data_IF_749623585118
#
_entry.id   IF_749623585118
#
_cell.length_a   1.000
_cell.length_b   1.000
_cell.length_c   1.000
_cell.angle_alpha   90.00
_cell.angle_beta   90.00
_cell.angle_gamma   90.00
#
_symmetry.space_group_name_H-M   'P 1'
#
loop_
_entity.id
_entity.type
_entity.pdbx_description
1 polymer ?
#
# COMPACT_ATOMS: atom_id res chain seq x y z
N UNK A 1 11.46 -13.99 56.13
CA UNK A 1 11.52 -12.98 55.69
C UNK A 1 11.13 -13.25 53.89
N UNK A 2 10.75 -13.05 53.10
CA UNK A 2 10.31 -13.97 51.94
C UNK A 2 11.37 -13.01 50.82
N UNK A 3 11.80 -14.13 50.11
CA UNK A 3 12.84 -14.25 49.22
C UNK A 3 11.73 -15.02 48.02
N UNK A 4 10.62 -14.45 47.46
CA UNK A 4 10.15 -14.67 46.08
C UNK A 4 11.12 -14.30 44.75
N UNK A 5 12.04 -14.98 44.32
CA UNK A 5 12.92 -14.28 43.50
C UNK A 5 11.70 -15.05 42.67
N UNK A 6 11.28 -13.51 42.03
CA UNK A 6 10.25 -13.59 40.93
C UNK A 6 11.35 -13.05 39.54
N UNK A 7 11.07 -14.73 39.22
CA UNK A 7 11.42 -14.85 37.71
C UNK A 7 10.62 -14.30 36.73
N UNK A 8 10.96 -13.20 36.42
CA UNK A 8 9.94 -12.47 35.58
C UNK A 8 10.72 -12.86 33.72
N UNK A 9 10.33 -13.88 33.25
CA UNK A 9 10.54 -15.00 32.39
C UNK A 9 9.65 -13.51 31.22
N UNK A 10 11.01 -12.76 30.67
CA UNK A 10 10.18 -11.78 29.70
C UNK A 10 10.08 -12.62 28.55
N UNK A 11 9.33 -13.29 28.24
CA UNK A 11 8.92 -13.25 26.85
C UNK A 11 8.50 -12.22 26.02
N UNK A 12 9.73 -12.21 24.95
CA UNK A 12 10.17 -10.93 24.09
C UNK A 12 9.24 -12.09 23.27
N UNK A 13 7.88 -11.94 22.58
CA UNK A 13 7.07 -12.12 21.49
C UNK A 13 7.52 -11.27 20.46
N UNK A 14 9.23 -12.40 19.74
CA UNK A 14 8.91 -11.57 18.57
C UNK A 14 8.15 -12.01 17.54
N UNK A 15 6.81 -11.85 17.49
CA UNK A 15 6.18 -11.49 16.37
C UNK A 15 7.08 -11.87 15.01
N UNK A 16 6.65 -12.63 13.83
CA UNK A 16 7.55 -12.45 12.90
C UNK A 16 6.32 -11.47 11.84
N UNK A 17 6.74 -10.61 12.23
CA UNK A 17 5.67 -9.47 11.22
C UNK A 17 6.17 -9.06 9.75
N UNK A 18 6.03 -10.42 9.12
CA UNK A 18 6.38 -10.68 7.71
C UNK A 18 5.37 -8.98 7.40
N UNK A 19 6.11 -8.06 6.86
CA UNK A 19 5.62 -6.52 6.70
C UNK A 19 5.01 -7.19 5.26
N UNK A 20 4.13 -7.90 5.07
CA UNK A 20 3.41 -8.33 4.19
C UNK A 20 2.67 -6.99 3.05
N UNK A 21 2.57 -5.71 3.71
CA UNK A 21 2.00 -4.29 3.72
C UNK A 21 2.96 -3.72 2.18
N UNK A 22 3.79 -4.26 2.08
CA UNK A 22 5.15 -4.15 0.98
C UNK A 22 5.61 -4.84 0.06
N UNK A 23 5.14 -6.33 -0.18
CA UNK A 23 5.72 -7.41 -0.77
C UNK A 23 4.80 -6.98 -2.19
N UNK A 24 5.20 -7.10 -3.31
CA UNK A 24 4.73 -7.17 -4.98
C UNK A 24 4.53 -8.68 -5.21
N UNK A 25 3.55 -8.71 -5.64
CA UNK A 25 3.34 -10.58 -5.84
C UNK A 25 2.17 -10.48 -7.08
N UNK A 26 2.02 -12.12 -7.43
CA UNK A 26 0.99 -11.64 -8.52
C UNK A 26 -0.78 -11.52 -7.48
N UNK A 27 -1.78 -10.94 -8.28
CA UNK A 27 -2.70 -10.39 -7.26
C UNK A 27 -2.62 -9.60 -6.42
N UNK A 28 -1.50 -9.30 -6.05
CA UNK A 28 -1.49 -8.32 -4.53
C UNK A 28 -0.27 -7.37 -4.65
N UNK A 29 -0.24 -6.11 -4.31
CA UNK A 29 0.81 -4.47 -4.30
C UNK A 29 0.31 -4.78 -2.88
N UNK A 30 1.49 -4.97 -1.93
CA UNK A 30 1.22 -4.06 -0.42
C UNK A 30 -0.54 -4.82 0.00
N UNK A 31 -1.23 -3.85 0.86
CA UNK A 31 -2.44 -3.98 1.25
C UNK A 31 -3.51 -3.69 0.02
N UNK A 32 -3.11 -3.79 -1.35
CA UNK A 32 -4.07 -4.04 -2.77
C UNK A 32 -4.43 -5.51 -3.41
N UNK A 33 -5.19 -5.43 -3.26
CA UNK A 33 -5.53 -7.22 -4.46
C UNK A 33 -6.39 -6.65 -5.65
N UNK A 34 -6.41 -7.72 -6.58
CA UNK A 34 -7.07 -8.07 -7.84
C UNK A 34 -8.11 -7.01 -7.77
N UNK A 35 -9.49 -7.36 -6.29
CA UNK A 35 -10.43 -7.47 -5.75
C UNK A 35 -11.27 -5.76 -4.97
N UNK A 36 -9.69 -5.66 -4.69
CA UNK A 36 -9.75 -3.97 -4.13
C UNK A 36 -10.66 -2.95 -4.67
N UNK A 37 -11.46 -2.01 -4.39
CA UNK A 37 -12.24 -1.13 -5.30
C UNK A 37 -12.00 -0.01 -4.34
N UNK A 38 -12.37 0.99 -4.87
CA UNK A 38 -12.10 2.45 -4.58
C UNK A 38 -12.84 3.13 -2.91
N UNK A 39 -13.86 2.25 -2.66
CA UNK A 39 -14.73 2.49 -1.42
C UNK A 39 -13.77 1.81 -0.18
N UNK A 40 -12.83 0.99 -0.74
CA UNK A 40 -12.37 0.33 0.52
C UNK A 40 -11.05 1.11 0.85
N UNK A 41 -10.53 1.79 0.09
CA UNK A 41 -9.05 2.52 0.42
C UNK A 41 -8.82 3.19 2.24
N UNK A 42 -10.41 4.15 2.19
CA UNK A 42 -10.14 4.67 3.10
C UNK A 42 -10.07 3.67 4.62
N UNK A 43 -10.40 2.60 4.32
CA UNK A 43 -10.18 1.41 4.79
C UNK A 43 -8.50 1.22 5.43
N UNK A 44 -8.44 0.29 4.06
CA UNK A 44 -7.06 -0.38 3.85
C UNK A 44 -6.35 0.77 4.46
N UNK A 45 -6.41 2.29 4.12
CA UNK A 45 -5.15 3.29 4.46
C UNK A 45 -5.10 3.98 5.53
N UNK A 46 -6.39 3.27 6.39
CA UNK A 46 -6.61 3.99 7.62
C UNK A 46 -5.46 5.27 8.40
N UNK A 47 -4.63 4.60 8.70
CA UNK A 47 -2.93 4.83 9.33
C UNK A 47 -2.39 6.01 8.02
N UNK A 48 -2.67 5.73 6.61
CA UNK A 48 -2.03 6.58 5.58
C UNK A 48 -2.69 7.99 5.69
N UNK A 49 -2.17 8.66 4.50
CA UNK A 49 -3.13 10.11 3.92
C UNK A 49 -3.33 9.69 2.81
N UNK A 50 -4.57 9.76 2.40
CA UNK A 50 -5.07 9.69 0.65
C UNK A 50 -5.23 11.24 0.12
N UNK A 51 -4.86 11.13 -0.66
CA UNK A 51 -5.11 12.68 -1.75
C UNK A 51 -5.77 12.36 -3.13
N UNK A 52 -6.99 12.92 -2.80
CA UNK A 52 -7.65 12.18 -4.49
C UNK A 52 -7.65 13.31 -4.88
N UNK A 53 -7.32 13.28 -6.07
CA UNK A 53 -7.64 13.80 -7.29
C UNK A 53 -8.38 13.12 -8.77
N UNK A 54 -9.68 13.73 -8.30
CA UNK A 54 -10.35 13.22 -9.67
C UNK A 54 -10.38 13.85 -10.89
N UNK A 55 -10.91 13.26 -11.87
CA UNK A 55 -10.64 13.73 -13.18
C UNK A 55 -11.70 14.39 -13.40
N UNK A 56 -11.51 15.55 -14.33
CA UNK A 56 -12.96 16.45 -14.55
C UNK A 56 -12.31 16.63 -16.15
N UNK A 57 -13.70 17.27 -16.88
CA UNK A 57 -13.70 17.42 -18.08
C UNK A 57 -14.65 16.27 -18.88
N UNK A 58 -14.80 16.47 -19.97
CA UNK A 58 -15.96 15.64 -21.34
C UNK A 58 -15.15 14.59 -21.87
N UNK A 59 -15.47 13.88 -22.33
CA UNK A 59 -15.27 12.44 -22.98
C UNK A 59 -13.88 12.27 -23.37
N UNK A 60 -13.42 13.19 -23.91
CA UNK A 60 -12.21 13.53 -24.87
C UNK A 60 -10.96 14.16 -24.35
N UNK A 61 -11.16 14.57 -22.63
CA UNK A 61 -10.50 15.03 -22.51
C UNK A 61 -10.47 15.14 -20.73
N UNK A 62 -10.94 14.00 -20.06
CA UNK A 62 -11.58 13.63 -18.71
C UNK A 62 -10.05 13.20 -18.32
N UNK A 63 -9.61 13.82 -17.11
CA UNK A 63 -8.57 13.34 -16.84
C UNK A 63 -9.01 12.05 -16.08
N UNK A 64 -7.94 11.26 -15.46
CA UNK A 64 -8.50 9.82 -14.59
C UNK A 64 -8.68 10.22 -13.13
N UNK A 65 -9.18 9.50 -12.36
CA UNK A 65 -9.21 9.28 -11.06
C UNK A 65 -8.05 8.89 -10.25
N UNK A 66 -7.36 9.59 -9.42
CA UNK A 66 -6.06 9.47 -9.14
C UNK A 66 -5.70 9.26 -7.50
N UNK A 67 -5.80 8.39 -6.49
CA UNK A 67 -5.81 8.27 -5.15
C UNK A 67 -4.07 7.92 -4.94
N UNK A 68 -3.54 9.36 -4.47
CA UNK A 68 -2.01 9.56 -4.22
C UNK A 68 -2.61 8.90 -2.89
N UNK A 69 -1.40 7.93 -2.35
CA UNK A 69 -1.14 7.03 -0.78
C UNK A 69 -0.02 7.72 0.03
N UNK A 70 0.24 8.46 0.55
CA UNK A 70 1.28 9.01 1.42
C UNK A 70 1.43 8.37 2.99
N UNK A 71 2.54 8.14 3.31
CA UNK A 71 2.81 7.93 4.59
C UNK A 71 2.59 8.37 6.07
N UNK A 72 2.55 7.85 6.89
CA UNK A 72 2.84 9.19 8.28
C UNK A 72 3.51 10.10 7.93
N UNK A 73 4.96 10.46 7.57
CA UNK A 73 6.30 10.53 7.28
C UNK A 73 5.66 11.53 6.14
N UNK A 74 4.76 12.04 5.22
CA UNK A 74 4.44 12.18 3.96
C UNK A 74 5.13 11.63 2.77
N UNK A 75 5.92 10.69 2.91
CA UNK A 75 6.90 9.90 1.57
C UNK A 75 5.58 9.25 1.21
N UNK A 76 5.43 9.70 -0.87
CA UNK A 76 4.52 9.34 -1.49
C UNK A 76 5.10 7.71 -1.92
N UNK A 77 4.05 7.01 -1.10
CA UNK A 77 3.67 5.28 -1.25
C UNK A 77 3.51 4.98 -3.33
N UNK A 78 2.28 4.96 -2.62
CA UNK A 78 1.63 4.38 -4.23
C UNK A 78 0.60 5.42 -4.79
N UNK A 79 0.36 5.84 -6.17
CA UNK A 79 -0.74 6.20 -7.23
C UNK A 79 -1.39 4.89 -7.28
N UNK A 80 -2.94 5.08 -7.22
CA UNK A 80 -4.03 4.22 -7.75
C UNK A 80 -4.88 4.95 -8.62
N UNK A 81 -5.44 4.03 -9.50
CA UNK A 81 -5.98 4.52 -10.96
C UNK A 81 -6.93 3.69 -10.87
N UNK A 82 -8.11 3.66 -10.62
CA UNK A 82 -9.82 2.87 -11.01
C UNK A 82 -9.65 2.75 -12.36
N UNK A 83 -10.41 1.61 -12.87
CA UNK A 83 -11.04 1.60 -13.89
C UNK A 83 -11.57 2.20 -14.80
N UNK A 84 -12.72 2.76 -13.97
CA UNK A 84 -13.49 3.84 -14.45
C UNK A 84 -13.46 5.59 -13.50
N UNK A 85 -13.40 6.55 -13.57
CA UNK A 85 -13.39 7.57 -13.51
C UNK A 85 -14.89 7.49 -12.38
N UNK A 86 -14.69 8.15 -11.44
CA UNK A 86 -16.29 8.60 -10.95
C UNK A 86 -17.54 7.80 -9.96
N UNK A 87 -16.62 6.42 -10.21
CA UNK A 87 -17.40 4.98 -9.64
C UNK A 87 -16.03 4.47 -8.39
N UNK A 88 -16.79 4.68 -7.12
CA UNK A 88 -16.58 4.38 -5.90
C UNK A 88 -16.51 2.27 -5.93
N UNK A 89 -17.24 1.61 -6.68
CA UNK A 89 -17.07 0.57 -7.07
C UNK A 89 -16.51 -0.20 -7.46
N UNK A 90 -15.78 0.64 -8.30
CA UNK A 90 -14.75 0.26 -9.66
C UNK A 90 -13.22 -0.28 -8.85
N UNK A 91 -12.56 -1.36 -9.05
CA UNK A 91 -11.45 -2.13 -8.95
C UNK A 91 -10.51 -0.59 -9.26
N UNK A 92 -9.46 -0.84 -8.39
CA UNK A 92 -8.16 -0.53 -8.61
C UNK A 92 -7.51 -1.67 -9.66
N UNK A 93 -7.06 -0.95 -11.14
CA UNK A 93 -6.91 -1.28 -12.20
C UNK A 93 -5.20 -1.02 -12.32
N UNK A 94 -5.02 0.39 -12.11
CA UNK A 94 -3.28 0.41 -12.46
C UNK A 94 -2.64 1.06 -11.30
N UNK A 95 -1.88 0.38 -10.35
CA UNK A 95 -0.92 0.99 -9.02
C UNK A 95 0.74 1.30 -10.19
N UNK A 96 0.97 2.72 -9.35
CA UNK A 96 2.01 3.05 -9.91
C UNK A 96 2.84 3.02 -8.40
N UNK A 97 3.93 2.64 -8.58
CA UNK A 97 4.98 2.57 -7.07
C UNK A 97 5.87 3.46 -7.20
N UNK A 98 6.11 4.36 -6.21
CA UNK A 98 7.10 5.21 -5.86
C UNK A 98 7.46 5.48 -4.65
N UNK A 99 7.74 3.88 -4.00
CA UNK A 99 8.35 4.02 -2.50
C UNK A 99 9.28 2.66 -2.78
N UNK A 100 10.58 2.47 -2.37
CA UNK A 100 11.22 1.72 -2.65
C UNK A 100 11.33 0.67 -1.28
N UNK A 101 10.18 1.33 -0.38
CA UNK A 101 9.57 -0.26 0.45
C UNK A 101 9.16 -1.24 -0.12
N UNK A 102 8.21 -1.06 -1.42
CA UNK A 102 7.85 -2.07 -1.60
C UNK A 102 9.00 -2.75 -2.60
N UNK A 103 8.65 -4.31 -2.72
CA UNK A 103 9.84 -4.99 -3.55
C UNK A 103 9.15 -6.32 -3.75
N UNK A 104 9.63 -7.14 -5.32
CA UNK A 104 8.59 -7.98 -5.32
C UNK A 104 9.58 -9.29 -4.76
N UNK A 105 8.46 -10.55 -4.58
CA UNK A 105 9.47 -11.63 -4.14
C UNK A 105 10.91 -11.98 -4.48
N UNK A 106 11.43 -11.10 -5.57
CA UNK A 106 12.64 -11.08 -5.64
C UNK A 106 13.62 -10.27 -5.51
N UNK A 107 13.10 -9.19 -5.11
CA UNK A 107 13.23 -8.00 -4.30
C UNK A 107 13.64 -7.06 -5.16
N UNK A 108 13.47 -6.89 -6.60
CA UNK A 108 13.05 -5.73 -7.16
C UNK A 108 12.27 -4.50 -6.77
N UNK A 109 12.94 -3.50 -6.75
CA UNK A 109 11.97 -2.04 -6.64
C UNK A 109 12.43 -1.01 -7.15
N UNK A 110 12.18 -0.04 -6.65
CA UNK A 110 12.50 1.55 -7.99
C UNK A 110 13.89 1.96 -7.91
N UNK A 111 14.61 1.26 -6.96
CA UNK A 111 16.04 1.38 -7.17
C UNK A 111 16.62 0.46 -8.08
N UNK A 112 16.28 -0.69 -8.16
CA UNK A 112 16.65 -1.61 -8.91
C UNK A 112 16.92 -1.13 -10.51
N UNK A 113 18.38 -1.67 -10.93
CA UNK A 113 18.71 -1.13 -12.25
C UNK A 113 18.36 -1.98 -13.23
N UNK A 114 18.57 -2.06 -14.45
CA UNK A 114 17.79 -3.11 -15.54
C UNK A 114 18.87 -4.73 -15.52
N UNK A 115 19.96 -4.09 -14.93
CA UNK A 115 20.79 -5.50 -14.77
C UNK A 115 20.27 -6.23 -13.77
N UNK A 116 19.49 -6.20 -12.92
CA UNK A 116 18.15 -6.96 -11.49
C UNK A 116 17.33 -7.64 -11.84
N UNK A 117 17.38 -7.59 -13.46
CA UNK A 117 15.79 -7.80 -13.38
C UNK A 117 15.82 -9.39 -14.67
#
# INVERSE_FOLDING_TARGET
>A
MKKYILFICVLTFFGCNDNSDYYIKKGKVGKISSETIVKELDSLFYNDSIVKRIGEGDYMFSGEDKYLIFNKKQDHLLTLIPKQQHDINEKIETIEILSNQFKTIKGININSTFGDI
#
